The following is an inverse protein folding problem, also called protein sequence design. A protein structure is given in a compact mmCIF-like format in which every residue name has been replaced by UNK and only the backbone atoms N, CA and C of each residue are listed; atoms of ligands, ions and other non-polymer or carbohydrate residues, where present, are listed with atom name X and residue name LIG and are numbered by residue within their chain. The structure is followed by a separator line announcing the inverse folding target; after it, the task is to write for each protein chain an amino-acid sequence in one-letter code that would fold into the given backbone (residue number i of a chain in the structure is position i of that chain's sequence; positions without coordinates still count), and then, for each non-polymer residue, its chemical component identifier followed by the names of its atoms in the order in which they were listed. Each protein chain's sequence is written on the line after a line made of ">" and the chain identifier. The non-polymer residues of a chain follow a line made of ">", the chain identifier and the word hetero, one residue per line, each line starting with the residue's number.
data_IF_837793398022
#
_entry.id   IF_837793398022
#
_cell.length_a   1.000
_cell.length_b   1.000
_cell.length_c   1.000
_cell.angle_alpha   90.00
_cell.angle_beta   90.00
_cell.angle_gamma   90.00
#
_symmetry.space_group_name_H-M   'P 1'
#
loop_
_entity.id
_entity.type
_entity.pdbx_description
1 polymer ?
#
# COMPACT_ATOMS: atom_id res chain seq x y z
N UNK A 1 -19.88 41.87 -29.19
CA UNK A 1 -17.95 41.66 -28.09
C UNK A 1 -18.65 40.04 -27.93
N UNK A 2 -17.52 39.33 -29.15
CA UNK A 2 -17.45 38.10 -28.82
C UNK A 2 -16.49 37.32 -27.55
N UNK A 3 -15.94 38.37 -27.21
CA UNK A 3 -14.36 37.76 -26.30
C UNK A 3 -14.89 37.14 -25.07
N UNK A 4 -15.87 36.90 -24.28
CA UNK A 4 -16.06 36.63 -23.05
C UNK A 4 -16.39 35.00 -22.69
N UNK A 5 -16.49 34.60 -23.80
CA UNK A 5 -16.78 32.69 -24.09
C UNK A 5 -15.67 32.22 -24.15
N UNK A 6 -15.29 32.51 -24.96
CA UNK A 6 -13.87 31.65 -25.11
C UNK A 6 -12.72 31.79 -24.08
N UNK A 7 -12.63 32.64 -23.11
CA UNK A 7 -11.50 32.49 -21.80
C UNK A 7 -12.63 31.63 -20.94
N UNK A 8 -13.79 31.59 -20.45
CA UNK A 8 -14.03 30.74 -19.92
C UNK A 8 -14.00 28.74 -20.68
N UNK A 9 -14.09 28.87 -21.82
CA UNK A 9 -13.93 27.62 -22.24
C UNK A 9 -12.23 27.24 -22.27
N UNK A 10 -11.27 27.92 -22.36
CA UNK A 10 -9.43 27.93 -22.30
C UNK A 10 -9.33 27.54 -21.07
N UNK A 11 -10.35 28.17 -19.79
CA UNK A 11 -9.96 27.95 -18.48
C UNK A 11 -10.28 26.58 -18.39
N UNK A 12 -11.80 26.19 -18.49
CA UNK A 12 -12.15 24.99 -18.00
C UNK A 12 -11.19 23.69 -18.79
N UNK A 13 -10.83 23.81 -20.27
CA UNK A 13 -9.74 22.97 -20.71
C UNK A 13 -8.38 22.87 -20.03
N UNK A 14 -7.65 24.18 -20.10
CA UNK A 14 -6.79 24.01 -19.05
C UNK A 14 -6.57 23.75 -17.95
N UNK A 15 -7.70 23.60 -16.93
CA UNK A 15 -7.83 23.02 -15.61
C UNK A 15 -8.09 21.37 -15.75
N UNK A 16 -8.87 21.00 -17.06
CA UNK A 16 -9.34 19.62 -16.98
C UNK A 16 -8.05 18.49 -17.74
N UNK A 17 -7.00 19.44 -18.39
CA UNK A 17 -5.46 18.89 -18.64
C UNK A 17 -4.79 18.63 -17.43
N UNK A 18 -4.56 19.61 -16.46
CA UNK A 18 -4.00 19.74 -15.88
C UNK A 18 -4.41 18.57 -14.23
N UNK A 19 -5.86 18.57 -14.21
CA UNK A 19 -6.12 17.31 -13.43
C UNK A 19 -5.67 15.71 -14.07
N UNK A 20 -6.02 15.85 -15.72
CA UNK A 20 -5.26 14.66 -16.16
C UNK A 20 -4.23 14.26 -15.98
N UNK A 21 -2.86 15.12 -15.70
CA UNK A 21 -1.93 14.89 -15.89
C UNK A 21 -2.02 14.67 -14.05
N UNK A 22 -2.40 15.41 -13.34
CA UNK A 22 -2.06 14.81 -11.97
C UNK A 22 -2.82 13.64 -11.86
N UNK A 23 -3.56 13.44 -11.77
CA UNK A 23 -4.09 12.04 -12.33
C UNK A 23 -2.98 10.75 -12.89
N UNK A 24 -2.86 11.20 -14.20
CA UNK A 24 -1.52 10.39 -14.83
C UNK A 24 -0.22 9.78 -13.97
N UNK A 25 0.17 11.44 -13.09
CA UNK A 25 1.31 11.08 -12.30
C UNK A 25 1.08 10.31 -10.83
N UNK A 26 -0.30 10.24 -10.52
CA UNK A 26 -0.10 9.76 -9.57
C UNK A 26 -0.80 8.20 -9.62
N UNK A 27 -1.20 8.08 -11.22
CA UNK A 27 -1.11 5.98 -11.66
C UNK A 27 0.59 5.98 -11.91
N UNK A 28 0.99 6.80 -12.36
CA UNK A 28 2.53 6.30 -12.26
C UNK A 28 3.08 6.30 -11.05
N UNK A 29 2.97 6.90 -10.05
CA UNK A 29 3.53 6.59 -8.36
C UNK A 29 3.08 5.23 -7.71
N UNK A 30 2.09 4.94 -8.81
CA UNK A 30 1.19 3.42 -7.92
C UNK A 30 2.27 2.78 -8.78
N UNK A 31 3.31 2.48 -9.53
CA UNK A 31 4.36 1.42 -10.03
C UNK A 31 4.51 1.02 -8.98
N UNK A 32 3.50 -0.62 -8.81
CA UNK A 32 3.45 -1.86 -8.07
C UNK A 32 5.00 -2.39 -8.39
N UNK A 33 5.82 -2.10 -7.23
CA UNK A 33 7.62 -2.41 -7.87
C UNK A 33 7.59 -4.01 -7.71
N UNK A 34 7.17 -4.66 -8.57
CA UNK A 34 7.57 -5.90 -9.02
C UNK A 34 8.55 -6.66 -9.57
N UNK A 35 9.89 -6.22 -8.41
CA UNK A 35 11.25 -6.81 -8.40
C UNK A 35 11.26 -6.98 -6.63
N UNK A 36 10.67 -8.21 -6.65
CA UNK A 36 11.01 -8.91 -5.70
C UNK A 36 12.49 -9.58 -6.01
N UNK A 37 13.59 -9.20 -5.45
CA UNK A 37 14.75 -9.42 -5.41
C UNK A 37 15.29 -10.86 -4.54
N UNK A 38 15.51 -11.79 -5.28
CA UNK A 38 15.75 -12.99 -4.45
C UNK A 38 15.70 -12.83 -2.99
N UNK A 39 15.14 -13.49 -1.89
CA UNK A 39 15.89 -12.92 -0.54
C UNK A 39 17.03 -13.80 -0.27
N UNK A 40 17.73 -13.40 0.76
CA UNK A 40 18.90 -13.99 0.74
C UNK A 40 18.98 -15.19 1.29
N UNK A 41 19.66 -16.59 1.41
CA UNK A 41 19.48 -17.64 1.94
C UNK A 41 19.14 -17.50 3.44
N UNK A 42 18.19 -17.85 3.68
CA UNK A 42 17.27 -18.43 4.84
C UNK A 42 16.61 -16.95 5.29
N UNK A 43 16.31 -16.38 4.57
CA UNK A 43 15.26 -14.91 4.32
C UNK A 43 13.88 -15.64 4.08
N UNK A 44 12.71 -15.31 4.75
CA UNK A 44 11.30 -15.54 4.15
C UNK A 44 10.30 -14.56 4.39
N UNK A 45 9.41 -13.98 3.48
CA UNK A 45 8.48 -13.00 3.15
C UNK A 45 7.41 -13.61 3.71
N UNK A 46 6.48 -12.71 4.46
CA UNK A 46 5.23 -13.23 5.39
C UNK A 46 4.74 -12.00 4.43
N UNK A 47 3.69 -12.12 3.67
CA UNK A 47 3.01 -10.96 3.00
C UNK A 47 1.80 -11.40 3.88
N UNK A 48 1.17 -10.11 4.59
CA UNK A 48 -0.48 -9.93 5.37
C UNK A 48 -0.92 -9.37 4.37
N UNK A 49 -2.73 -9.81 4.28
CA UNK A 49 -3.45 -9.24 3.68
C UNK A 49 -5.07 -10.10 4.68
N UNK A 50 -5.97 -8.69 4.95
CA UNK A 50 -6.28 -9.01 5.76
C UNK A 50 -7.81 -9.12 4.94
N UNK A 51 -8.92 -10.10 4.58
CA UNK A 51 -10.49 -9.63 3.55
C UNK A 51 -11.30 -9.82 5.31
N UNK A 52 -11.62 -8.40 5.29
CA UNK A 52 -12.51 -8.32 6.74
C UNK A 52 -13.96 -8.63 5.66
N UNK A 53 -15.13 -8.46 7.29
CA UNK A 53 -16.10 -8.17 7.25
C UNK A 53 -16.55 -7.53 7.72
N UNK A 54 -17.82 -6.21 7.45
CA UNK A 54 -17.68 -4.97 7.63
C UNK A 54 -17.70 -4.14 9.00
N UNK A 55 -18.04 -5.63 9.82
CA UNK A 55 -17.89 -4.99 11.17
C UNK A 55 -16.82 -5.58 12.07
N UNK A 56 -15.47 -5.83 11.65
CA UNK A 56 -14.43 -5.58 12.01
C UNK A 56 -13.01 -4.79 11.10
N UNK A 57 -12.53 -4.82 12.23
CA UNK A 57 -11.08 -3.71 11.73
C UNK A 57 -10.11 -4.14 11.27
N UNK A 58 -9.86 -4.13 10.21
CA UNK A 58 -8.87 -3.98 9.10
C UNK A 58 -7.57 -4.29 10.12
N UNK A 59 -7.59 -3.38 10.98
CA UNK A 59 -6.19 -3.54 11.62
C UNK A 59 -6.14 -4.31 12.67
N UNK A 60 -6.91 -4.92 12.98
CA UNK A 60 -6.91 -6.05 14.43
C UNK A 60 -6.88 -7.34 13.27
N UNK A 61 -7.77 -7.85 12.29
CA UNK A 61 -7.39 -8.60 11.05
C UNK A 61 -6.02 -9.05 10.57
N UNK A 62 -5.26 -7.58 10.17
CA UNK A 62 -4.12 -7.80 9.74
C UNK A 62 -3.37 -8.31 10.88
N UNK A 63 -3.16 -7.38 12.29
CA UNK A 63 -2.29 -7.83 13.16
C UNK A 63 -2.71 -9.27 13.70
N UNK A 64 -3.50 -10.24 13.65
CA UNK A 64 -3.81 -11.19 14.13
C UNK A 64 -3.26 -11.91 13.08
N UNK A 65 -3.00 -11.86 11.67
CA UNK A 65 -2.53 -12.85 10.23
C UNK A 65 -1.14 -12.32 10.60
N UNK A 66 -0.60 -11.69 11.50
CA UNK A 66 0.84 -11.30 11.83
C UNK A 66 1.22 -12.09 12.78
N UNK A 67 0.40 -12.38 13.98
CA UNK A 67 0.44 -12.95 15.04
C UNK A 67 0.94 -14.39 14.33
N UNK A 68 -0.41 -14.96 13.94
CA UNK A 68 -0.01 -16.60 13.48
C UNK A 68 1.19 -16.55 12.43
N UNK A 69 1.42 -15.79 11.76
CA UNK A 69 2.29 -16.41 10.68
C UNK A 69 3.94 -15.72 11.29
N UNK A 70 3.76 -15.39 12.51
CA UNK A 70 5.12 -15.44 13.31
C UNK A 70 4.80 -16.81 14.17
N UNK A 71 3.64 -17.48 14.87
CA UNK A 71 3.67 -18.26 14.96
C UNK A 71 4.31 -19.67 14.24
N UNK A 72 3.67 -19.14 13.08
CA UNK A 72 4.09 -20.69 11.76
C UNK A 72 5.64 -20.35 11.63
N UNK A 73 6.43 -19.55 11.97
CA UNK A 73 7.76 -18.75 10.96
C UNK A 73 8.80 -19.68 12.44
N UNK A 74 8.05 -19.59 13.83
CA UNK A 74 8.80 -20.12 14.73
C UNK A 74 8.55 -21.94 14.97
N UNK A 75 7.86 -22.43 14.55
CA UNK A 75 7.30 -23.80 14.28
C UNK A 75 8.22 -24.17 12.96
N UNK A 76 8.68 -23.63 12.33
CA UNK A 76 9.33 -23.87 11.04
C UNK A 76 10.68 -23.55 10.84
N UNK A 77 11.23 -23.12 12.48
CA UNK A 77 12.65 -22.83 12.35
C UNK A 77 13.09 -21.60 11.58
N UNK A 78 12.35 -20.75 11.49
CA UNK A 78 12.57 -19.62 10.71
C UNK A 78 13.11 -18.66 11.36
N UNK A 79 14.58 -17.84 11.62
CA UNK A 79 15.06 -16.58 12.17
C UNK A 79 15.40 -15.28 11.83
N UNK A 80 14.56 -15.55 10.27
CA UNK A 80 15.06 -14.22 9.32
C UNK A 80 13.34 -14.20 8.79
N UNK A 81 12.63 -13.38 8.99
CA UNK A 81 11.43 -12.63 8.55
C UNK A 81 11.18 -11.39 8.13
N UNK A 82 11.10 -11.07 6.97
CA UNK A 82 10.41 -10.08 6.28
C UNK A 82 8.75 -9.79 6.37
N UNK A 83 8.12 -8.78 7.42
CA UNK A 83 6.43 -8.90 7.23
C UNK A 83 5.89 -7.66 6.36
N UNK A 84 5.28 -7.72 5.39
CA UNK A 84 4.92 -6.60 4.70
C UNK A 84 3.33 -6.97 5.25
N UNK A 85 2.85 -5.59 5.05
CA UNK A 85 1.86 -5.31 5.39
C UNK A 85 0.94 -4.47 5.21
N UNK A 86 0.05 -3.98 4.81
CA UNK A 86 -1.13 -2.64 4.09
C UNK A 86 -1.54 -1.61 4.99
N UNK A 87 -2.15 -2.25 6.34
CA UNK A 87 -2.09 -1.70 7.88
C UNK A 87 -0.80 -0.95 8.17
N UNK A 88 -1.06 0.20 7.95
CA UNK A 88 0.19 1.35 8.35
C UNK A 88 -0.01 1.12 10.04
N UNK A 89 -1.04 1.44 10.90
CA UNK A 89 -0.52 1.31 12.14
C UNK A 89 -0.26 0.45 12.65
N UNK A 90 -0.80 -1.26 12.14
CA UNK A 90 0.29 -2.50 12.38
C UNK A 90 2.01 -2.33 12.02
N UNK A 91 2.26 -1.83 10.79
CA UNK A 91 3.71 -1.48 10.61
C UNK A 91 4.03 -1.01 11.97
N UNK A 92 3.52 0.48 12.08
CA UNK A 92 3.99 1.72 13.33
C UNK A 92 4.21 0.79 14.48
N UNK A 93 3.35 -0.19 15.16
CA UNK A 93 3.50 -0.82 16.26
C UNK A 93 4.83 -1.90 16.37
N UNK A 94 4.61 -2.77 15.42
CA UNK A 94 6.10 -3.49 15.16
C UNK A 94 7.39 -2.37 15.82
N UNK A 95 7.21 -1.53 14.80
CA UNK A 95 8.78 -0.30 14.92
C UNK A 95 8.79 -0.27 15.98
N UNK A 96 8.33 0.43 16.81
CA UNK A 96 8.07 0.97 18.35
C UNK A 96 8.17 -0.42 19.55
N UNK A 97 8.25 -1.46 19.11
CA UNK A 97 8.25 -2.84 19.93
C UNK A 97 9.68 -3.55 20.05
N UNK A 98 10.41 -3.07 19.19
CA UNK A 98 11.85 -3.86 19.05
C UNK A 98 12.82 -2.62 19.53
#
# INVERSE_FOLDING_TARGET
>A
MPGVKQRSLLTVVVLSLLLLVVFLLQLRATRIYRHWEVPPPGFFKLNVDAAVKPVVSVVTAEARAILEGLAMAVDAGISKLQIESVALEVVNLCIVGM
#
